data_IF_381469062456
#
_entry.id   IF_381469062456
#
_cell.length_a   1.000
_cell.length_b   1.000
_cell.length_c   1.000
_cell.angle_alpha   90.00
_cell.angle_beta   90.00
_cell.angle_gamma   90.00
#
_symmetry.space_group_name_H-M   'P 1'
#
loop_
_entity.id
_entity.type
_entity.pdbx_description
1 polymer ?
#
# COMPACT_ATOMS: atom_id res chain seq x y z
N UNK A 1 26.37 -4.89 -20.44
CA UNK A 1 24.82 -5.33 -19.27
C UNK A 1 24.96 -5.65 -18.23
N UNK A 2 24.66 -4.57 -17.65
CA UNK A 2 24.48 -5.27 -15.48
C UNK A 2 23.17 -6.27 -15.72
N UNK A 3 23.51 -7.71 -15.05
CA UNK A 3 23.00 -8.38 -14.58
C UNK A 3 21.80 -7.82 -13.87
N UNK A 4 20.70 -7.59 -14.05
CA UNK A 4 19.69 -6.68 -13.17
C UNK A 4 19.65 -7.81 -11.89
N UNK A 5 19.66 -7.67 -10.66
CA UNK A 5 19.91 -8.10 -9.70
C UNK A 5 18.17 -8.49 -9.41
N UNK A 6 17.65 -9.33 -9.23
CA UNK A 6 16.19 -9.91 -9.01
C UNK A 6 16.23 -10.47 -7.69
N UNK A 7 15.06 -9.94 -6.84
CA UNK A 7 14.85 -10.48 -5.80
C UNK A 7 13.23 -11.18 -5.64
N UNK A 8 12.91 -12.15 -4.86
CA UNK A 8 11.32 -12.83 -4.90
C UNK A 8 10.42 -12.29 -4.00
N UNK A 9 9.65 -11.92 -4.31
CA UNK A 9 8.34 -11.39 -3.58
C UNK A 9 7.44 -12.34 -3.56
N UNK A 10 6.31 -12.75 -2.55
CA UNK A 10 4.93 -12.81 -2.79
C UNK A 10 3.85 -11.54 -2.61
N UNK A 11 3.14 -12.02 -3.94
CA UNK A 11 2.44 -11.20 -4.61
C UNK A 11 0.79 -11.91 -3.82
N UNK A 12 -0.38 -11.33 -3.44
CA UNK A 12 -1.49 -11.47 -3.16
C UNK A 12 -2.60 -11.00 -3.85
N UNK A 13 -2.74 -11.25 -5.13
CA UNK A 13 -4.63 -10.67 -5.96
C UNK A 13 -5.66 -11.07 -5.15
N UNK A 14 -6.17 -9.51 -5.73
CA UNK A 14 -7.92 -10.18 -5.50
C UNK A 14 -8.41 -11.38 -6.12
N UNK A 15 -8.84 -12.27 -5.32
CA UNK A 15 -9.58 -13.90 -5.89
C UNK A 15 -8.56 -14.62 -6.64
N UNK A 16 -7.16 -14.26 -5.95
CA UNK A 16 -6.64 -15.34 -6.65
C UNK A 16 -5.25 -16.01 -5.48
N UNK A 17 -4.79 -17.08 -5.81
CA UNK A 17 -3.66 -17.82 -4.61
C UNK A 17 -2.20 -16.79 -4.80
N UNK A 18 -1.73 -17.04 -3.47
CA UNK A 18 -0.60 -16.08 -3.14
C UNK A 18 0.56 -16.78 -4.72
N UNK A 19 1.20 -15.70 -5.02
CA UNK A 19 2.14 -16.27 -6.40
C UNK A 19 3.47 -15.63 -6.00
N UNK A 20 4.89 -16.16 -6.29
CA UNK A 20 6.47 -15.91 -5.93
C UNK A 20 6.57 -14.66 -7.29
N UNK A 21 6.64 -13.64 -7.49
CA UNK A 21 6.77 -12.70 -8.16
C UNK A 21 8.38 -12.55 -8.30
N UNK A 22 9.10 -12.01 -9.46
CA UNK A 22 10.60 -11.21 -9.45
C UNK A 22 10.07 -9.62 -9.84
N UNK A 23 10.62 -8.92 -8.58
CA UNK A 23 11.19 -7.54 -8.59
C UNK A 23 12.46 -7.46 -8.83
N UNK A 24 12.98 -6.10 -9.55
CA UNK A 24 14.40 -5.32 -9.11
C UNK A 24 14.95 -5.10 -7.70
N UNK A 25 16.06 -5.44 -7.85
CA UNK A 25 16.97 -5.34 -6.63
C UNK A 25 17.41 -4.20 -5.96
N UNK A 26 17.83 -3.68 -7.12
CA UNK A 26 18.59 -2.27 -7.48
C UNK A 26 17.45 -1.37 -7.04
N UNK A 27 17.96 0.09 -5.95
CA UNK A 27 17.57 1.05 -5.63
C UNK A 27 17.51 1.85 -6.92
N UNK A 28 15.76 2.71 -6.74
CA UNK A 28 15.39 3.18 -8.02
C UNK A 28 14.49 2.49 -8.77
N UNK A 29 14.78 1.39 -9.90
CA UNK A 29 13.94 0.21 -10.21
C UNK A 29 12.80 -0.95 -9.15
N UNK A 30 13.48 -1.23 -8.14
CA UNK A 30 12.48 -1.09 -7.34
C UNK A 30 11.65 -0.59 -6.76
N UNK A 31 11.71 0.32 -6.42
CA UNK A 31 10.45 1.36 -5.70
C UNK A 31 9.32 1.53 -6.84
N UNK A 32 9.91 1.72 -7.93
CA UNK A 32 9.21 1.61 -9.70
C UNK A 32 8.76 0.61 -9.87
N UNK A 33 8.95 -0.66 -9.77
CA UNK A 33 8.34 -2.25 -9.51
C UNK A 33 7.25 -2.63 -8.64
N UNK A 34 7.98 -2.35 -7.39
CA UNK A 34 6.72 -2.20 -6.48
C UNK A 34 5.17 -1.37 -6.77
N UNK A 35 5.53 -0.22 -6.85
CA UNK A 35 4.25 0.89 -7.19
C UNK A 35 3.87 0.53 -8.64
N UNK A 36 4.12 0.09 -9.65
CA UNK A 36 3.54 -0.54 -10.55
C UNK A 36 2.92 -1.75 -10.56
N UNK A 37 3.55 -2.72 -9.73
CA UNK A 37 2.70 -4.00 -8.92
C UNK A 37 1.34 -3.48 -8.15
N UNK A 38 1.65 -2.56 -7.58
CA UNK A 38 0.45 -2.54 -6.49
C UNK A 38 -0.25 -1.10 -6.64
N UNK A 39 -0.18 -1.11 -7.87
CA UNK A 39 -0.95 0.15 -8.68
C UNK A 39 -1.23 1.58 -8.21
N UNK A 40 -0.10 2.08 -7.56
CA UNK A 40 0.14 3.20 -6.31
C UNK A 40 1.05 3.46 -5.49
N UNK A 41 0.96 4.38 -4.56
CA UNK A 41 2.27 4.99 -3.50
C UNK A 41 1.75 3.58 -2.46
N UNK A 42 2.11 3.29 -1.89
CA UNK A 42 2.69 1.96 -0.80
C UNK A 42 2.80 2.67 0.17
N UNK A 43 1.83 2.16 1.56
CA UNK A 43 2.63 1.85 2.67
C UNK A 43 3.17 0.61 2.80
N UNK A 44 4.25 0.11 4.16
CA UNK A 44 4.89 -0.95 4.28
C UNK A 44 4.94 -0.82 5.88
N UNK A 45 4.04 -2.24 6.26
CA UNK A 45 3.79 -2.71 7.81
C UNK A 45 5.08 -4.14 8.01
N UNK A 46 5.58 -3.59 9.09
CA UNK A 46 6.17 -5.15 9.94
C UNK A 46 5.22 -6.15 10.41
N UNK A 47 5.52 -6.92 9.42
CA UNK A 47 4.08 -8.22 9.85
C UNK A 47 4.90 -9.03 10.58
N UNK A 48 6.03 -9.63 11.02
CA UNK A 48 6.77 -10.27 11.51
C UNK A 48 7.99 -10.69 11.41
N UNK A 49 8.80 -10.85 12.56
CA UNK A 49 10.37 -10.69 12.45
C UNK A 49 10.65 -12.34 12.04
N UNK A 50 11.34 -13.02 11.09
CA UNK A 50 11.99 -13.81 10.55
C UNK A 50 13.40 -14.39 10.95
N UNK A 51 14.30 -13.42 11.54
CA UNK A 51 15.25 -14.16 12.27
C UNK A 51 15.90 -12.44 12.78
N UNK A 52 16.71 -12.35 13.89
CA UNK A 52 17.21 -10.87 14.73
C UNK A 52 17.63 -10.08 13.25
N UNK A 53 16.94 -8.99 13.66
CA UNK A 53 17.17 -7.63 12.12
C UNK A 53 16.78 -7.81 11.39
N UNK A 54 15.79 -8.46 10.92
CA UNK A 54 15.10 -9.04 9.54
C UNK A 54 13.31 -9.03 9.74
N UNK A 55 12.57 -8.88 9.09
CA UNK A 55 11.51 -8.71 8.89
C UNK A 55 10.57 -9.21 7.71
N UNK A 56 9.46 -10.16 7.83
CA UNK A 56 8.63 -9.95 6.75
C UNK A 56 7.55 -8.59 6.78
N UNK A 57 7.97 -8.07 5.46
CA UNK A 57 6.79 -6.57 5.53
C UNK A 57 6.03 -6.90 4.49
N UNK A 58 4.72 -6.49 4.95
CA UNK A 58 3.41 -6.52 3.87
C UNK A 58 3.47 -4.97 3.08
N UNK A 59 3.48 -5.06 2.02
CA UNK A 59 3.59 -3.66 1.46
C UNK A 59 2.02 -3.72 0.68
N UNK A 60 1.06 -2.83 0.59
CA UNK A 60 -0.31 -2.32 0.16
C UNK A 60 -0.21 -0.86 -0.05
N UNK A 61 -1.35 -1.05 -1.11
CA UNK A 61 -1.44 0.40 -2.08
C UNK A 61 -2.24 1.22 -0.84
N UNK A 62 -1.47 2.15 -0.14
CA UNK A 62 -1.93 3.34 0.57
C UNK A 62 -3.47 4.45 0.47
N UNK A 63 -3.74 4.44 -0.87
CA UNK A 63 -4.61 4.83 -1.20
C UNK A 63 -6.23 3.54 -1.69
N UNK A 64 -6.04 2.54 -1.21
CA UNK A 64 -6.60 1.34 -1.59
C UNK A 64 -8.15 1.17 -1.53
N UNK A 65 -8.70 1.73 -0.61
CA UNK A 65 -9.82 1.90 -0.13
C UNK A 65 -10.57 3.27 -0.70
N UNK A 66 -9.84 4.64 -0.63
CA UNK A 66 -10.26 6.00 -1.44
C UNK A 66 -10.40 5.72 -2.94
N UNK A 67 -9.57 4.24 -3.90
CA UNK A 67 -9.61 4.17 -5.08
C UNK A 67 -10.71 2.94 -4.76
N UNK A 68 -11.40 2.66 -4.10
CA UNK A 68 -12.38 1.50 -4.66
C UNK A 68 -11.64 0.33 -5.06
N UNK A 69 -10.08 -0.63 -4.60
CA UNK A 69 -10.15 -1.06 -5.00
C UNK A 69 -10.61 -2.56 -4.22
N UNK A 70 -10.81 -3.70 -5.19
CA UNK A 70 -11.26 -4.48 -4.82
C UNK A 70 -10.82 -5.48 -3.40
N UNK A 71 -11.82 -6.14 -2.74
CA UNK A 71 -10.98 -6.54 -1.44
C UNK A 71 -10.63 -8.45 -1.68
N UNK A 72 -8.99 -8.31 -0.99
CA UNK A 72 -8.45 -8.83 -1.21
C UNK A 72 -8.90 -9.85 0.18
N UNK A 73 -8.20 -9.81 1.10
CA UNK A 73 -7.97 -10.92 1.93
C UNK A 73 -8.45 -10.33 3.80
N UNK A 74 -8.61 -10.97 4.35
CA UNK A 74 -8.66 -10.32 5.76
C UNK A 74 -7.24 -10.00 6.90
N UNK A 75 -6.77 -9.48 7.49
CA UNK A 75 -5.61 -9.38 8.45
C UNK A 75 -6.05 -10.73 9.20
N UNK A 76 -5.13 -11.45 10.07
CA UNK A 76 -5.21 -12.59 10.67
C UNK A 76 -5.53 -11.86 11.98
N UNK A 77 -5.92 -12.55 12.93
CA UNK A 77 -5.72 -12.49 14.57
C UNK A 77 -6.64 -11.42 14.88
N UNK A 78 -6.30 -10.40 15.85
CA UNK A 78 -7.38 -9.28 16.44
C UNK A 78 -7.51 -8.39 15.32
N UNK A 79 -6.97 -8.16 14.29
CA UNK A 79 -7.27 -7.35 12.98
C UNK A 79 -8.72 -8.03 12.08
N UNK A 80 -9.25 -9.07 12.10
CA UNK A 80 -9.33 -9.86 11.53
C UNK A 80 -10.99 -8.95 10.78
N UNK A 81 -11.26 -7.91 11.21
CA UNK A 81 -12.31 -6.86 10.59
C UNK A 81 -11.46 -6.02 9.45
N UNK A 82 -10.54 -6.11 9.62
CA UNK A 82 -9.29 -5.58 8.77
C UNK A 82 -9.14 -5.87 7.42
N UNK A 83 -9.23 -5.26 6.81
CA UNK A 83 -9.28 -5.83 4.76
C UNK A 83 -7.95 -5.35 4.11
N UNK A 84 -7.02 -6.46 3.52
CA UNK A 84 -6.69 -5.94 2.76
C UNK A 84 -7.11 -5.68 1.19
N UNK A 85 -7.01 -4.35 0.91
CA UNK A 85 -7.88 -3.62 -0.51
C UNK A 85 -6.65 -3.66 -1.60
N UNK A 86 -7.15 -4.22 -2.75
CA UNK A 86 -6.15 -4.36 -3.66
C UNK A 86 -5.31 -5.58 -3.87
N UNK A 87 -4.39 -5.19 -4.29
CA UNK A 87 -2.70 -6.01 -4.22
C UNK A 87 -1.76 -6.12 -3.17
N UNK A 88 -1.26 -6.51 -2.27
CA UNK A 88 -0.52 -6.54 -1.60
C UNK A 88 1.05 -7.54 -2.07
N UNK A 89 2.45 -7.16 -1.35
CA UNK A 89 3.25 -7.73 -1.38
C UNK A 89 3.87 -8.30 -0.27
N UNK A 90 4.68 -9.42 -0.15
CA UNK A 90 5.62 -9.94 0.98
C UNK A 90 6.68 -9.69 0.53
N UNK A 91 7.62 -9.40 0.95
CA UNK A 91 9.39 -8.94 0.91
C UNK A 91 9.87 -9.16 2.28
N UNK A 92 10.78 -9.55 1.82
CA UNK A 92 12.16 -9.55 3.57
C UNK A 92 12.49 -8.16 3.50
N UNK A 93 12.92 -7.69 4.52
CA UNK A 93 14.31 -6.61 4.59
C UNK A 93 14.85 -6.53 5.94
N UNK A 94 15.66 -5.49 5.71
CA UNK A 94 15.84 -5.11 7.29
C UNK A 94 14.89 -4.37 8.30
N UNK A 95 15.14 -4.52 9.37
CA UNK A 95 13.80 -4.44 10.10
C UNK A 95 14.34 -2.68 10.79
N UNK A 96 15.60 -2.64 10.69
CA UNK A 96 16.00 -1.21 11.32
C UNK A 96 17.06 -1.59 12.88
N UNK A 97 16.35 -2.90 13.30
CA UNK A 97 17.18 -3.15 14.80
C UNK A 97 19.06 -2.99 14.37
N UNK A 98 19.56 -3.18 13.18
CA UNK A 98 20.68 -2.83 13.40
C UNK A 98 21.02 -1.18 12.01
N UNK A 99 21.16 0.15 12.44
CA UNK A 99 21.40 0.84 11.35
C UNK A 99 22.02 0.74 10.56
N UNK A 100 23.61 0.04 10.37
CA UNK A 100 23.76 -0.57 9.53
C UNK A 100 23.69 -1.16 8.25
N UNK A 101 22.55 -1.51 8.71
CA UNK A 101 22.08 -2.36 7.71
C UNK A 101 20.76 -2.09 7.11
N UNK A 102 20.49 -1.82 5.79
CA UNK A 102 19.14 -1.22 5.45
C UNK A 102 18.41 -1.99 3.67
N UNK A 103 17.73 -2.50 3.34
CA UNK A 103 17.33 -2.74 1.85
C UNK A 103 16.60 -4.23 2.27
N UNK A 104 16.03 -4.38 0.99
CA UNK A 104 15.52 -5.96 1.10
C UNK A 104 16.16 -6.83 0.26
N UNK A 105 15.63 -8.05 0.80
CA UNK A 105 16.68 -9.50 0.69
C UNK A 105 15.64 -10.46 -0.07
N UNK A 106 16.73 -10.72 -0.77
CA UNK A 106 16.25 -12.11 -1.91
C UNK A 106 15.90 -13.15 -0.97
N UNK A 107 14.16 -13.80 -0.38
CA UNK A 107 13.69 -15.01 -0.11
C UNK A 107 14.42 -16.37 -1.26
N UNK A 108 14.68 -17.23 -0.51
CA UNK A 108 14.82 -18.43 -1.28
C UNK A 108 13.08 -18.95 -1.61
N UNK A 109 13.10 -19.94 -3.01
CA UNK A 109 12.09 -20.25 -3.17
C UNK A 109 10.95 -21.11 -2.02
N UNK A 110 11.69 -21.96 -1.76
CA UNK A 110 11.23 -22.78 -0.57
C UNK A 110 10.75 -21.81 0.62
N UNK A 111 12.09 -20.88 1.17
CA UNK A 111 11.05 -19.93 1.67
C UNK A 111 9.51 -19.20 1.90
N UNK A 112 9.91 -19.07 0.17
CA UNK A 112 8.45 -18.29 -0.52
C UNK A 112 7.24 -18.86 -0.27
N UNK A 113 7.89 -20.46 -0.47
CA UNK A 113 6.34 -21.26 -0.53
C UNK A 113 6.15 -21.50 0.87
N UNK A 114 6.92 -21.52 1.84
CA UNK A 114 6.56 -22.08 3.20
C UNK A 114 5.30 -20.79 3.01
N UNK A 115 5.71 -19.32 3.15
CA UNK A 115 5.13 -18.28 3.83
C UNK A 115 4.40 -18.07 2.66
N UNK A 116 4.07 -18.90 1.87
CA UNK A 116 2.11 -18.61 0.40
C UNK A 116 1.58 -19.78 1.36
N UNK A 117 2.19 -20.99 2.25
CA UNK A 117 1.23 -21.88 2.94
C UNK A 117 0.25 -20.97 4.19
N UNK A 118 2.04 -20.33 4.67
CA UNK A 118 1.09 -19.53 5.93
C UNK A 118 0.41 -18.72 5.79
N UNK A 119 0.39 -17.53 4.56
CA UNK A 119 -0.52 -16.45 4.01
C UNK A 119 -2.12 -17.15 3.84
N UNK A 120 -1.99 -18.76 2.87
CA UNK A 120 -3.17 -19.50 2.97
C UNK A 120 -4.64 -19.58 4.05
N UNK A 121 -3.18 -19.81 5.18
CA UNK A 121 -4.07 -20.79 6.48
C UNK A 121 -4.20 -19.63 7.12
N UNK A 122 -3.87 -18.25 7.15
CA UNK A 122 -4.40 -17.27 8.17
C UNK A 122 -5.18 -15.55 7.48
N UNK A 123 -4.46 -15.89 6.00
CA UNK A 123 -5.50 -14.55 5.99
C UNK A 123 -6.67 -14.97 4.93
N UNK A 124 -7.78 -14.77 5.55
CA UNK A 124 -8.44 -15.47 4.88
C UNK A 124 -9.29 -14.55 3.53
N UNK A 125 -9.39 -15.01 2.58
CA UNK A 125 -10.18 -14.61 1.39
C UNK A 125 -11.44 -13.54 1.32
N UNK A 126 -11.16 -12.87 0.85
CA UNK A 126 -12.47 -11.81 1.18
C UNK A 126 -13.52 -12.63 -0.33
N UNK A 127 -14.97 -12.46 0.43
CA UNK A 127 -16.01 -12.99 -0.64
C UNK A 127 -16.21 -11.62 -2.01
N UNK A 128 -15.28 -10.84 -2.15
CA UNK A 128 -15.55 -9.52 -3.17
C UNK A 128 -16.74 -9.06 -3.16
N UNK A 129 -17.38 -8.98 -1.71
CA UNK A 129 -18.68 -8.19 -1.91
C UNK A 129 -18.57 -7.23 -0.96
N UNK A 130 -17.52 -6.97 -0.29
CA UNK A 130 -17.08 -6.21 0.68
C UNK A 130 -16.86 -5.02 -0.08
N UNK A 131 -17.62 -3.84 1.18
CA UNK A 131 -17.27 -2.34 0.68
C UNK A 131 -16.12 -1.84 1.95
N UNK A 132 -15.23 -0.96 1.86
CA UNK A 132 -14.41 0.12 2.57
C UNK A 132 -15.84 0.51 3.28
N UNK A 133 -15.50 0.58 4.76
CA UNK A 133 -16.10 1.13 6.00
C UNK A 133 -15.81 2.86 6.43
N UNK A 134 -16.54 3.77 6.31
CA UNK A 134 -16.14 4.94 6.14
C UNK A 134 -14.84 5.95 7.09
N UNK A 135 -14.85 4.28 8.20
CA UNK A 135 -13.06 4.75 8.87
C UNK A 135 -12.11 4.25 7.91
N UNK A 136 -12.23 3.23 7.06
CA UNK A 136 -11.02 2.33 5.69
C UNK A 136 -10.66 3.88 4.92
N UNK A 137 -11.49 4.28 4.91
CA UNK A 137 -10.79 5.71 3.61
C UNK A 137 -10.81 6.76 4.61
N UNK A 138 -10.53 6.82 6.14
CA UNK A 138 -10.05 8.15 6.56
C UNK A 138 -8.70 8.62 6.67
N UNK A 139 -7.85 9.31 5.85
CA UNK A 139 -6.61 9.84 6.26
C UNK A 139 -6.37 10.95 7.20
N UNK A 140 -4.68 11.11 7.56
CA UNK A 140 -4.25 12.07 9.06
C UNK A 140 -3.32 12.54 8.39
N UNK A 141 -3.59 14.11 8.00
CA UNK A 141 -2.31 14.95 8.32
C UNK A 141 -1.88 15.29 9.83
N UNK A 142 -1.03 16.01 9.65
CA UNK A 142 -0.68 17.20 10.65
C UNK A 142 -1.25 18.80 10.54
N UNK A 143 -2.01 19.06 11.60
CA UNK A 143 -2.01 20.28 11.75
C UNK A 143 -1.02 21.52 12.02
N UNK A 144 -0.85 22.93 12.39
CA UNK A 144 -0.24 23.75 12.31
C UNK A 144 0.53 23.38 13.78
N UNK A 145 -0.29 22.47 14.98
CA UNK A 145 -0.30 22.30 16.55
C UNK A 145 0.33 20.96 16.31
N UNK A 146 0.65 20.08 15.28
CA UNK A 146 1.04 19.03 14.83
C UNK A 146 0.10 18.11 15.71
N UNK A 147 -1.48 18.29 15.70
CA UNK A 147 -2.34 17.42 16.09
C UNK A 147 -3.09 16.57 14.80
N UNK A 148 -3.54 15.40 14.63
CA UNK A 148 -3.45 14.72 13.28
C UNK A 148 -5.22 15.23 13.06
N UNK A 149 -5.17 15.45 11.61
CA UNK A 149 -6.10 16.54 11.36
C UNK A 149 -7.04 15.38 10.58
N UNK A 150 -8.29 14.88 10.51
CA UNK A 150 -8.45 13.70 9.47
C UNK A 150 -8.84 14.26 8.21
N UNK A 151 -9.02 14.01 6.96
CA UNK A 151 -9.46 14.22 5.78
C UNK A 151 -9.60 13.20 4.82
N UNK A 152 -10.41 13.24 3.81
CA UNK A 152 -11.04 12.42 2.89
C UNK A 152 -10.13 12.92 1.19
N UNK A 153 -10.26 11.40 0.60
CA UNK A 153 -10.27 11.81 -0.47
C UNK A 153 -11.39 11.58 -1.71
N UNK A 154 -11.94 12.52 -2.17
CA UNK A 154 -13.30 12.44 -2.67
C UNK A 154 -13.03 12.68 -4.16
N UNK A 155 -13.42 11.70 -4.70
CA UNK A 155 -12.92 11.89 -6.38
C UNK A 155 -14.17 12.73 -6.96
N UNK A 156 -13.81 13.66 -7.78
CA UNK A 156 -13.78 14.39 -8.91
C UNK A 156 -13.35 14.41 -10.69
N UNK A 157 -14.61 15.28 -11.18
CA UNK A 157 -13.82 15.15 -12.47
C UNK A 157 -12.74 16.05 -12.88
N UNK A 158 -11.76 15.76 -14.06
CA UNK A 158 -10.71 16.53 -13.91
C UNK A 158 -10.88 18.19 -14.70
N UNK A 159 -9.87 18.33 -13.33
CA UNK A 159 -10.25 20.14 -12.71
C UNK A 159 -9.34 20.62 -14.46
N UNK A 160 -9.61 21.54 -14.83
CA UNK A 160 -8.91 22.59 -15.71
C UNK A 160 -7.61 22.81 -15.68
N UNK A 161 -6.62 22.80 -17.00
CA UNK A 161 -5.50 23.51 -16.61
C UNK A 161 -4.38 22.40 -16.35
N UNK A 162 -4.66 21.25 -15.72
CA UNK A 162 -4.18 20.11 -15.51
C UNK A 162 -2.99 19.31 -16.79
N UNK A 163 -2.23 19.15 -16.45
CA UNK A 163 -1.22 18.42 -17.64
C UNK A 163 -1.40 17.18 -17.92
N UNK A 164 -1.29 16.46 -18.87
CA UNK A 164 -1.51 15.28 -18.96
C UNK A 164 -1.55 14.40 -18.29
N UNK A 165 -1.88 13.07 -17.19
CA UNK A 165 -1.41 12.19 -16.56
C UNK A 165 -0.56 11.53 -16.89
N UNK A 166 0.35 11.44 -15.82
CA UNK A 166 1.80 10.29 -15.78
C UNK A 166 0.70 9.00 -16.12
N UNK A 167 2.13 8.06 -16.81
CA UNK A 167 1.82 6.54 -17.31
C UNK A 167 1.53 6.09 -16.01
N UNK A 168 0.81 4.55 -15.58
CA UNK A 168 0.17 4.09 -15.23
C UNK A 168 1.17 3.69 -13.96
N UNK A 169 0.00 3.90 -12.81
CA UNK A 169 0.27 3.45 -11.29
C UNK A 169 0.50 4.72 -10.51
N UNK A 170 0.88 5.63 -11.11
CA UNK A 170 1.71 6.88 -9.92
C UNK A 170 0.50 7.82 -9.61
N UNK A 171 1.18 8.20 -8.49
CA UNK A 171 0.34 9.36 -7.94
C UNK A 171 0.70 10.63 -7.78
N UNK A 172 -0.46 11.66 -8.18
CA UNK A 172 0.47 12.82 -8.59
C UNK A 172 -0.41 13.78 -7.15
N UNK A 173 0.01 14.59 -6.93
CA UNK A 173 -0.72 15.63 -5.57
C UNK A 173 -0.31 17.15 -6.73
N UNK A 174 -1.23 17.24 -6.93
CA UNK A 174 -1.43 19.10 -7.52
C UNK A 174 -1.96 19.93 -6.44
N UNK A 175 -1.21 21.09 -5.88
CA UNK A 175 -1.39 21.97 -5.81
C UNK A 175 -1.95 23.46 -6.13
N UNK A 176 -3.35 23.35 -6.10
CA UNK A 176 -3.58 24.68 -6.72
C UNK A 176 -4.43 25.57 -5.96
N UNK A 177 -4.73 26.81 -6.32
CA UNK A 177 -4.74 27.85 -5.55
C UNK A 177 -6.18 27.76 -4.35
N UNK A 178 -7.17 26.58 -4.74
CA UNK A 178 -7.93 26.35 -3.77
C UNK A 178 -8.14 25.10 -3.06
N UNK A 179 -7.28 24.12 -3.44
CA UNK A 179 -7.31 22.89 -3.17
C UNK A 179 -6.44 22.11 -3.38
N UNK A 180 -5.92 20.92 -2.81
CA UNK A 180 -5.23 20.01 -3.10
C UNK A 180 -5.83 18.86 -4.06
N UNK A 181 -4.74 18.28 -5.36
CA UNK A 181 -5.76 17.50 -6.41
C UNK A 181 -4.73 16.41 -6.32
N UNK A 182 -5.22 15.03 -5.68
CA UNK A 182 -4.73 14.09 -6.09
C UNK A 182 -5.29 12.89 -7.94
N UNK A 183 -3.78 12.88 -8.25
CA UNK A 183 -4.22 11.86 -9.58
C UNK A 183 -4.25 10.85 -9.71
N UNK A 184 -4.41 9.85 -10.13
CA UNK A 184 -4.03 8.43 -10.44
C UNK A 184 -5.07 7.53 -11.84
N UNK A 185 -4.41 7.27 -12.37
CA UNK A 185 -4.59 6.01 -13.92
C UNK A 185 -5.97 6.88 -14.13
N UNK A 186 -5.34 8.68 -14.52
CA UNK A 186 -6.84 9.31 -14.78
C UNK A 186 -7.98 9.65 -14.08
N UNK A 187 -8.14 9.55 -13.06
CA UNK A 187 -9.19 9.45 -11.53
C UNK A 187 -8.05 10.30 -10.84
N UNK A 188 -9.04 11.83 -10.26
CA UNK A 188 -8.96 12.87 -9.94
C UNK A 188 -9.64 12.66 -8.29
N UNK A 189 -8.98 13.23 -7.41
CA UNK A 189 -9.66 13.56 -6.45
C UNK A 189 -9.05 14.79 -5.32
N UNK A 190 -10.42 15.27 -4.71
CA UNK A 190 -9.93 16.65 -4.05
C UNK A 190 -9.67 16.41 -2.49
N UNK A 191 -8.99 16.36 -1.61
CA UNK A 191 -9.04 16.14 -0.11
C UNK A 191 -10.06 17.64 0.54
N UNK A 192 -10.73 16.64 1.11
CA UNK A 192 -11.91 17.09 2.41
C UNK A 192 -11.55 16.87 3.21
N UNK A 193 -11.55 18.18 4.48
CA UNK A 193 -11.58 17.87 5.33
C UNK A 193 -12.27 17.12 6.33
N UNK A 194 -12.64 16.47 6.99
CA UNK A 194 -13.44 16.11 7.73
C UNK A 194 -13.43 15.72 9.29
N UNK A 195 -14.83 16.13 9.67
CA UNK A 195 -14.64 15.84 11.36
C UNK A 195 -14.69 14.35 11.52
N UNK A 196 -14.29 14.09 13.17
CA UNK A 196 -14.65 12.55 13.58
C UNK A 196 -14.89 12.63 14.79
N UNK A 197 -15.90 11.73 15.66
CA UNK A 197 -15.72 11.97 17.07
C UNK A 197 -14.84 12.04 18.42
N UNK A 198 -13.70 12.27 17.32
CA UNK A 198 -12.54 12.60 18.30
C UNK A 198 -11.78 13.98 18.03
N UNK A 199 -12.38 14.81 17.20
CA UNK A 199 -12.02 16.26 16.86
C UNK A 199 -12.49 17.01 17.67
N UNK A 200 -12.30 17.51 17.96
CA UNK A 200 -12.30 18.86 18.54
C UNK A 200 -13.01 19.69 17.64
N UNK A 201 -14.66 19.72 17.68
CA UNK A 201 -15.30 20.90 17.43
C UNK A 201 -15.26 22.27 18.03
N UNK A 202 -15.22 22.95 17.95
CA UNK A 202 -14.61 24.40 17.95
C UNK A 202 -16.27 25.07 17.82
#
# INVERSE_FOLDING_TARGET
>A
MSNQQLMRAILIEPGKDPSIIKLPAAHGPHDEAIKDTLEGNYGAVEFFQIQPGISLFILVNDLAAALGMKPNRRFPGADSDQIIWGKAIFIAAYNGDDETKEGTLDMSEETCLMFIEQIKLNFPMCDGTEEPRPEDTLYYDEDEEGNPAPYRWIEISKPSGLPKPLEAGRVKFYRMPAQEVMEINDRYFKKVAVYTSDSKLN
#
